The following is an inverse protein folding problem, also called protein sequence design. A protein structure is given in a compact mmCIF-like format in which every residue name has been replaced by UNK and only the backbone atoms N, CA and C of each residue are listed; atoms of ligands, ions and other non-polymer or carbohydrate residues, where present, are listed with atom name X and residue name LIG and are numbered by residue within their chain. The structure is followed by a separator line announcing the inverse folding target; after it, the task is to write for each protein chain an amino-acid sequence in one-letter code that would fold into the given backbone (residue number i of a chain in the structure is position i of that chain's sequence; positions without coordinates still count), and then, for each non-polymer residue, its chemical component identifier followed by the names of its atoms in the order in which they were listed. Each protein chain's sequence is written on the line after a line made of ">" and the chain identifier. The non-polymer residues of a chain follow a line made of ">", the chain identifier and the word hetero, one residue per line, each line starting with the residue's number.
data_IF_774639231771
#
_entry.id   IF_774639231771
#
_cell.length_a   1.000
_cell.length_b   1.000
_cell.length_c   1.000
_cell.angle_alpha   90.00
_cell.angle_beta   90.00
_cell.angle_gamma   90.00
#
_symmetry.space_group_name_H-M   'P 1'
#
loop_
_entity.id
_entity.type
_entity.pdbx_description
1 polymer ?
#
# COMPACT_ATOMS: atom_id res chain seq x y z
N UNK A 1 42.23 1.23 -30.25
CA UNK A 1 42.26 1.75 -28.76
C UNK A 1 43.56 1.25 -27.86
N UNK A 2 43.77 1.42 -27.04
CA UNK A 2 45.22 0.86 -26.13
C UNK A 2 44.18 -0.21 -25.10
N UNK A 3 44.71 -0.93 -25.34
CA UNK A 3 44.78 -2.40 -24.42
C UNK A 3 43.84 -2.10 -22.72
N UNK A 4 44.52 -0.72 -22.42
CA UNK A 4 44.40 -0.67 -21.07
C UNK A 4 43.05 0.09 -20.88
N UNK A 5 43.03 1.48 -22.32
CA UNK A 5 41.80 2.04 -22.47
C UNK A 5 40.47 1.15 -22.27
N UNK A 6 40.49 -0.53 -22.89
CA UNK A 6 39.64 -1.14 -22.82
C UNK A 6 39.27 -1.90 -21.81
N UNK A 7 40.04 -1.92 -20.92
CA UNK A 7 40.23 -2.46 -19.31
C UNK A 7 39.70 -1.38 -18.44
N UNK A 8 39.85 -0.35 -18.79
CA UNK A 8 39.22 0.83 -17.86
C UNK A 8 38.11 1.11 -17.64
N UNK A 9 37.70 1.17 -19.49
CA UNK A 9 36.12 1.04 -19.87
C UNK A 9 35.25 0.32 -19.26
N UNK A 10 35.60 -1.22 -19.17
CA UNK A 10 34.92 -2.36 -18.77
C UNK A 10 34.68 -2.83 -17.20
N UNK A 11 36.20 -1.95 -16.58
CA UNK A 11 36.08 -1.97 -15.22
C UNK A 11 34.72 -0.44 -14.82
N UNK A 12 35.18 0.52 -15.75
CA UNK A 12 34.29 1.55 -14.79
C UNK A 12 32.52 1.07 -15.34
N UNK A 13 32.18 0.76 -16.24
CA UNK A 13 30.96 -0.02 -16.58
C UNK A 13 30.81 -0.52 -15.90
N UNK A 14 31.35 -1.88 -15.41
CA UNK A 14 30.87 -2.76 -14.27
C UNK A 14 30.66 -1.84 -12.66
N UNK A 15 31.34 -0.40 -12.35
CA UNK A 15 30.57 -0.01 -11.28
C UNK A 15 29.68 0.55 -11.61
N UNK A 16 29.55 1.40 -12.79
CA UNK A 16 28.25 2.23 -12.86
C UNK A 16 27.09 1.35 -13.02
N UNK A 17 27.25 -0.08 -13.50
CA UNK A 17 26.43 -0.91 -13.24
C UNK A 17 25.49 -1.43 -12.07
N UNK A 18 26.56 -1.91 -10.88
CA UNK A 18 26.53 -2.14 -9.62
C UNK A 18 25.71 -0.87 -8.79
N UNK A 19 25.96 0.19 -8.79
CA UNK A 19 25.59 1.47 -8.61
C UNK A 19 24.38 1.64 -8.68
N UNK A 20 23.98 1.66 -10.29
CA UNK A 20 22.17 1.84 -11.02
C UNK A 20 21.50 0.43 -10.30
N UNK A 21 21.99 -0.86 -10.13
CA UNK A 21 21.49 -1.96 -9.34
C UNK A 21 21.05 -1.84 -8.09
N UNK A 22 22.07 -1.08 -7.42
CA UNK A 22 21.68 -0.51 -6.32
C UNK A 22 20.83 0.49 -5.71
N UNK A 23 20.86 1.26 -6.37
CA UNK A 23 19.90 2.43 -6.42
C UNK A 23 18.40 1.77 -7.04
N UNK A 24 18.15 0.75 -7.83
CA UNK A 24 16.87 0.17 -8.13
C UNK A 24 16.28 -0.32 -6.77
N UNK A 25 17.12 -1.52 -6.81
CA UNK A 25 17.41 -2.04 -5.07
C UNK A 25 16.41 -1.50 -3.75
N UNK A 26 16.83 -0.04 -4.07
CA UNK A 26 17.17 0.53 -2.91
C UNK A 26 15.32 1.70 -2.80
N UNK A 27 14.76 1.65 -4.09
CA UNK A 27 14.04 2.33 -4.40
C UNK A 27 13.11 1.59 -4.60
N UNK A 28 12.70 0.53 -4.57
CA UNK A 28 11.97 -1.06 -4.65
C UNK A 28 11.43 -1.49 -3.41
N UNK A 29 12.82 -1.41 -2.68
CA UNK A 29 12.70 -1.73 -1.21
C UNK A 29 11.82 -0.69 -0.44
N UNK A 30 11.71 0.81 -0.59
CA UNK A 30 11.15 1.81 0.04
C UNK A 30 9.50 2.06 -0.77
N UNK A 31 9.54 1.65 -1.74
CA UNK A 31 8.20 1.43 -2.73
C UNK A 31 7.42 0.21 -2.14
N UNK A 32 8.11 -0.74 -1.57
CA UNK A 32 7.38 -1.83 -1.33
C UNK A 32 7.01 -1.71 0.13
N UNK A 33 8.18 -0.72 0.62
CA UNK A 33 8.10 -0.74 2.85
C UNK A 33 6.23 0.13 2.57
N UNK A 34 6.48 1.25 1.66
CA UNK A 34 5.45 2.22 1.85
C UNK A 34 4.21 1.80 1.40
N UNK A 35 3.64 0.54 0.59
CA UNK A 35 2.77 0.11 0.22
C UNK A 35 2.50 -1.25 1.22
N UNK A 36 3.11 -1.55 1.84
CA UNK A 36 3.20 -2.39 2.85
C UNK A 36 2.33 -1.68 4.36
N UNK A 37 2.99 -0.34 4.55
CA UNK A 37 2.22 0.24 5.69
C UNK A 37 1.22 0.76 5.21
N UNK A 38 0.82 1.34 4.55
CA UNK A 38 -0.54 1.32 3.72
C UNK A 38 -1.57 0.31 3.77
N UNK A 39 -1.10 -0.99 3.46
CA UNK A 39 -2.07 -1.98 3.52
C UNK A 39 -2.55 -2.78 4.79
N UNK A 40 -1.46 -2.47 5.64
CA UNK A 40 -1.71 -2.55 7.33
C UNK A 40 -2.83 -1.48 7.61
N UNK A 41 -2.31 -0.17 7.32
CA UNK A 41 -3.31 0.48 7.91
C UNK A 41 -4.69 0.28 7.40
N UNK A 42 -5.00 -0.27 6.31
CA UNK A 42 -6.08 -0.70 5.36
C UNK A 42 -6.79 -1.97 6.71
N UNK A 43 -5.97 -2.78 6.99
CA UNK A 43 -6.35 -4.02 8.08
C UNK A 43 -6.88 -3.62 9.20
N UNK A 44 -6.20 -2.50 9.82
CA UNK A 44 -6.43 -1.88 10.85
C UNK A 44 -7.76 -1.28 10.84
N UNK A 45 -8.04 -0.11 9.96
CA UNK A 45 -9.42 0.25 9.77
C UNK A 45 -10.36 -0.42 9.50
N UNK A 46 -10.24 -1.66 8.77
CA UNK A 46 -11.38 -2.96 8.65
C UNK A 46 -11.88 -3.21 10.27
N UNK A 47 -10.84 -3.78 10.60
CA UNK A 47 -10.89 -4.48 12.16
C UNK A 47 -11.90 -3.56 12.87
N UNK A 48 -11.53 -2.19 13.00
CA UNK A 48 -11.50 -1.07 13.36
C UNK A 48 -13.49 -0.50 13.20
N UNK A 49 -14.01 -0.78 12.37
CA UNK A 49 -14.99 -0.52 11.47
C UNK A 49 -15.82 -1.75 11.67
N UNK A 50 -15.61 -2.92 11.67
CA UNK A 50 -16.24 -4.00 12.18
C UNK A 50 -16.51 -3.78 13.46
N UNK A 51 -15.75 -3.58 14.74
CA UNK A 51 -15.46 -3.60 16.08
C UNK A 51 -17.03 -2.62 16.90
N UNK A 52 -16.81 -0.92 15.72
CA UNK A 52 -17.80 0.06 15.86
C UNK A 52 -19.44 -0.60 15.17
N UNK A 53 -19.50 -1.21 14.19
CA UNK A 53 -20.83 -2.17 13.63
C UNK A 53 -21.39 -2.96 14.64
N UNK A 54 -20.17 -3.84 15.27
CA UNK A 54 -20.32 -4.82 16.47
C UNK A 54 -20.95 -3.64 17.69
N UNK A 55 -20.46 -2.66 18.08
CA UNK A 55 -20.63 -1.71 19.24
C UNK A 55 -22.00 -0.93 18.92
N UNK A 56 -22.47 -0.84 17.90
CA UNK A 56 -23.44 0.44 17.52
C UNK A 56 -24.60 -0.66 17.59
N UNK A 57 -24.04 -1.86 17.03
CA UNK A 57 -25.32 -3.19 17.45
C UNK A 57 -25.50 -3.26 18.51
N UNK A 58 -24.66 -3.93 19.60
CA UNK A 58 -24.41 -4.15 20.85
C UNK A 58 -25.63 -2.64 21.73
N UNK A 59 -25.18 -1.64 21.35
CA UNK A 59 -26.14 -0.32 21.94
C UNK A 59 -27.38 -0.27 21.79
N UNK A 60 -27.71 -1.06 20.27
CA UNK A 60 -29.19 -1.00 19.25
C UNK A 60 -29.62 -2.16 20.30
N UNK A 61 -29.30 -3.52 20.81
CA UNK A 61 -29.70 -4.50 21.38
C UNK A 61 -30.17 -4.04 23.07
N UNK A 62 -28.89 -3.51 23.68
CA UNK A 62 -29.20 -3.35 25.02
C UNK A 62 -29.84 -2.22 25.45
N UNK A 63 -28.76 -0.85 24.75
CA UNK A 63 -29.11 0.51 25.64
C UNK A 63 -28.04 0.57 26.32
N UNK A 64 -26.94 -0.17 27.00
CA UNK A 64 -26.37 0.09 27.64
C UNK A 64 -24.96 1.28 27.51
N UNK A 65 -24.97 2.42 28.58
CA UNK A 65 -24.16 3.26 28.41
C UNK A 65 -22.47 2.63 27.67
N UNK A 66 -22.04 1.15 28.81
CA UNK A 66 -20.42 0.53 27.85
C UNK A 66 -20.71 0.49 26.56
N UNK A 67 -21.42 0.38 26.09
CA UNK A 67 -21.35 -0.15 24.60
C UNK A 67 -20.67 1.45 23.78
N UNK A 68 -21.90 2.38 24.06
CA UNK A 68 -21.73 3.83 24.01
C UNK A 68 -19.91 4.22 24.22
N UNK A 69 -19.85 4.27 25.77
CA UNK A 69 -17.97 4.69 25.99
C UNK A 69 -17.19 3.98 24.71
N UNK A 70 -17.22 2.48 24.84
CA UNK A 70 -16.47 1.94 23.96
C UNK A 70 -16.25 2.22 22.40
N UNK A 71 -17.32 2.56 21.99
CA UNK A 71 -17.95 3.14 20.83
C UNK A 71 -17.28 4.54 20.38
N UNK A 72 -17.29 5.44 21.39
CA UNK A 72 -16.91 6.90 21.52
C UNK A 72 -15.18 6.22 21.33
N UNK A 73 -14.78 5.57 22.56
CA UNK A 73 -13.33 5.24 22.25
C UNK A 73 -12.69 4.79 21.10
N UNK A 74 -13.50 3.83 20.39
CA UNK A 74 -13.02 3.45 19.44
C UNK A 74 -12.85 3.57 18.06
N UNK A 75 -14.08 4.98 18.18
CA UNK A 75 -13.91 5.89 16.82
C UNK A 75 -12.41 6.74 16.79
N UNK A 76 -12.71 7.51 17.78
CA UNK A 76 -11.43 8.26 18.68
C UNK A 76 -10.13 7.78 18.00
N UNK A 77 -9.50 6.43 18.58
CA UNK A 77 -8.36 5.72 17.91
C UNK A 77 -8.55 5.29 16.77
N UNK A 78 -9.56 5.44 15.69
CA UNK A 78 -9.51 5.35 14.33
C UNK A 78 -9.15 6.49 13.91
N UNK A 79 -9.74 7.74 14.32
CA UNK A 79 -9.30 9.08 13.73
C UNK A 79 -8.16 9.13 13.92
N UNK A 80 -7.13 8.99 15.19
CA UNK A 80 -6.20 8.86 14.56
C UNK A 80 -5.40 8.14 13.98
N UNK A 81 -5.75 6.93 13.83
CA UNK A 81 -4.80 6.49 12.66
C UNK A 81 -5.16 6.50 11.10
N UNK A 82 -6.24 7.69 11.58
CA UNK A 82 -6.87 8.48 9.82
C UNK A 82 -5.73 9.54 9.44
N UNK A 83 -5.36 10.55 9.97
CA UNK A 83 -4.74 11.35 10.33
C UNK A 83 -3.84 11.70 10.17
N UNK A 84 -2.72 10.09 10.54
CA UNK A 84 -1.48 9.88 10.09
C UNK A 84 -1.05 9.87 8.59
N UNK A 85 -2.24 9.18 7.58
CA UNK A 85 -1.99 9.37 6.29
C UNK A 85 -2.61 10.21 5.34
N UNK A 86 -1.78 10.10 4.36
CA UNK A 86 -2.29 11.52 3.29
C UNK A 86 -3.34 10.93 2.36
N UNK A 87 -3.54 9.61 2.48
CA UNK A 87 -4.98 9.07 1.78
C UNK A 87 -6.54 9.24 2.76
N UNK A 88 -6.05 9.67 3.81
CA UNK A 88 -7.29 9.66 4.64
C UNK A 88 -8.50 10.42 5.02
N UNK A 89 -8.29 11.74 3.99
CA UNK A 89 -8.98 12.47 3.62
C UNK A 89 -10.59 11.72 3.27
N UNK A 90 -10.91 10.87 2.71
CA UNK A 90 -12.15 10.38 2.54
C UNK A 90 -12.75 9.38 3.38
N UNK A 91 -11.99 8.69 4.46
CA UNK A 91 -11.93 7.86 5.54
C UNK A 91 -12.51 9.06 6.63
N UNK A 92 -11.77 10.29 6.55
CA UNK A 92 -11.79 11.07 7.78
C UNK A 92 -13.29 11.38 7.48
N UNK A 93 -13.80 11.93 6.16
CA UNK A 93 -15.40 12.21 5.80
C UNK A 93 -16.17 11.48 6.46
N UNK A 94 -16.11 9.87 6.29
CA UNK A 94 -16.87 8.66 6.40
C UNK A 94 -17.15 8.59 8.43
N UNK A 95 -15.90 8.85 8.89
CA UNK A 95 -15.57 8.95 10.29
C UNK A 95 -16.56 9.58 11.06
N UNK A 96 -16.52 11.16 10.66
CA UNK A 96 -17.47 12.30 11.16
C UNK A 96 -18.99 12.40 10.90
N UNK A 97 -19.27 11.66 9.49
CA UNK A 97 -20.29 11.22 9.55
C UNK A 97 -21.60 9.81 10.41
N UNK A 98 -20.33 9.13 10.36
CA UNK A 98 -20.71 7.98 11.23
C UNK A 98 -20.84 7.95 12.69
N UNK A 99 -19.88 8.98 13.25
CA UNK A 99 -19.91 9.74 14.76
C UNK A 99 -21.45 10.05 15.03
N UNK A 100 -21.40 11.32 13.88
CA UNK A 100 -22.88 11.99 13.76
C UNK A 100 -23.97 11.36 14.11
N UNK A 101 -24.21 10.12 13.13
CA UNK A 101 -25.52 9.34 12.98
C UNK A 101 -25.10 8.47 14.54
N UNK A 102 -23.98 7.99 15.22
CA UNK A 102 -24.13 7.48 16.07
C UNK A 102 -24.73 8.32 17.61
N UNK A 103 -24.16 9.53 17.55
CA UNK A 103 -24.53 10.58 18.17
C UNK A 103 -26.29 10.64 18.64
N UNK A 104 -27.03 10.72 16.82
CA UNK A 104 -27.98 10.84 17.17
C UNK A 104 -29.03 9.73 17.56
N UNK A 105 -28.43 8.77 17.46
CA UNK A 105 -28.93 7.30 18.02
C UNK A 105 -28.95 7.21 19.07
N UNK A 106 -28.14 7.74 20.00
CA UNK A 106 -28.14 7.81 21.52
C UNK A 106 -29.38 8.93 22.02
N UNK A 107 -28.73 10.03 21.59
CA UNK A 107 -29.99 11.26 21.65
C UNK A 107 -31.77 10.76 21.36
N UNK A 108 -31.71 9.80 20.46
CA UNK A 108 -33.03 9.53 20.37
C UNK A 108 -33.47 8.72 21.29
N UNK A 109 -32.61 7.66 21.45
CA UNK A 109 -32.83 6.27 23.00
C UNK A 109 -32.99 7.33 24.41
N UNK A 110 -32.12 8.27 24.42
CA UNK A 110 -32.51 8.95 25.93
C UNK A 110 -33.97 10.07 25.80
N UNK A 111 -34.47 9.91 24.42
CA UNK A 111 -35.65 10.91 24.81
C UNK A 111 -36.86 9.94 24.83
N UNK A 112 -36.73 8.38 24.09
CA UNK A 112 -37.25 7.42 24.36
C UNK A 112 -37.64 7.23 26.36
N UNK A 113 -36.20 7.05 26.70
CA UNK A 113 -36.22 7.02 28.30
C UNK A 113 -36.67 8.08 29.14
N UNK A 114 -36.91 9.07 28.60
CA UNK A 114 -37.54 10.53 29.32
C UNK A 114 -38.63 10.60 28.66
N UNK A 115 -39.59 9.90 27.85
CA UNK A 115 -40.62 9.61 27.51
C UNK A 115 -41.37 11.13 26.73
N UNK A 116 -40.15 11.94 26.57
CA UNK A 116 -40.25 13.26 25.60
C UNK A 116 -41.08 13.35 24.08
N UNK A 117 -41.16 11.72 23.48
CA UNK A 117 -41.56 11.76 22.00
C UNK A 117 -42.39 10.55 21.69
N UNK A 118 -43.12 10.72 21.04
CA UNK A 118 -43.91 9.22 20.80
C UNK A 118 -42.77 8.12 20.09
N UNK A 119 -44.12 7.06 20.78
CA UNK A 119 -42.92 5.62 20.54
C UNK A 119 -42.81 5.38 19.20
N UNK A 120 -43.71 5.22 18.46
CA UNK A 120 -43.79 5.12 17.01
C UNK A 120 -42.64 5.93 16.49
N UNK A 121 -42.97 7.38 16.65
CA UNK A 121 -41.58 8.28 15.80
C UNK A 121 -40.39 8.00 16.14
N UNK A 122 -40.25 7.41 17.55
CA UNK A 122 -38.85 7.26 17.66
C UNK A 122 -38.37 6.00 17.41
N UNK A 123 -39.28 4.81 17.55
CA UNK A 123 -38.84 3.52 16.52
C UNK A 123 -38.28 3.46 15.12
N UNK A 124 -39.36 4.57 14.47
CA UNK A 124 -39.15 4.63 12.94
C UNK A 124 -37.79 5.56 12.36
N UNK A 125 -37.55 6.61 13.69
CA UNK A 125 -36.14 7.42 13.36
C UNK A 125 -35.11 6.30 13.62
N UNK A 126 -35.19 5.31 15.18
CA UNK A 126 -34.10 3.98 15.13
C UNK A 126 -33.48 3.48 13.47
N UNK A 127 -34.54 2.86 13.75
CA UNK A 127 -34.62 2.03 12.19
C UNK A 127 -33.47 2.69 11.23
N UNK A 128 -34.26 4.15 11.14
CA UNK A 128 -33.78 4.72 9.75
C UNK A 128 -32.37 4.86 10.55
N UNK A 129 -31.90 5.57 11.49
CA UNK A 129 -30.67 5.69 11.87
C UNK A 129 -29.37 4.36 11.92
N UNK A 130 -30.47 3.34 12.55
CA UNK A 130 -29.39 2.28 12.21
C UNK A 130 -29.25 1.42 10.51
N UNK A 131 -29.56 1.48 9.60
CA UNK A 131 -29.54 1.63 8.22
C UNK A 131 -28.55 2.55 7.73
N UNK A 132 -28.82 3.48 8.61
CA UNK A 132 -27.32 4.40 8.03
C UNK A 132 -26.40 4.80 8.55
N UNK A 133 -25.91 4.10 9.93
CA UNK A 133 -24.96 3.49 10.45
C UNK A 133 -24.06 2.30 9.67
N UNK A 134 -24.95 1.35 9.17
CA UNK A 134 -24.86 -0.08 8.45
C UNK A 134 -24.62 0.41 7.20
N UNK A 135 -24.73 1.47 6.14
CA UNK A 135 -24.37 1.84 4.74
C UNK A 135 -22.94 2.56 4.76
N UNK A 136 -22.87 3.66 5.97
CA UNK A 136 -21.63 4.07 6.42
C UNK A 136 -20.67 3.55 7.29
N UNK A 137 -20.79 2.13 7.88
CA UNK A 137 -19.57 1.19 8.19
C UNK A 137 -19.55 0.66 6.69
N UNK A 138 -20.72 0.17 5.64
CA UNK A 138 -20.12 -0.65 4.58
C UNK A 138 -18.94 0.52 3.49
N UNK A 139 -19.62 1.47 3.44
CA UNK A 139 -18.68 2.37 2.74
C UNK A 139 -17.44 2.74 3.41
N UNK A 140 -17.15 2.56 4.45
CA UNK A 140 -15.69 2.54 5.38
C UNK A 140 -14.51 0.99 4.37
N UNK A 141 -15.61 0.07 5.26
CA UNK A 141 -15.11 -0.99 4.76
C UNK A 141 -14.40 -1.29 2.97
N UNK A 142 -15.69 -0.97 1.91
CA UNK A 142 -15.33 -0.30 0.93
C UNK A 142 -14.06 0.55 0.55
N UNK A 143 -14.17 1.47 1.33
CA UNK A 143 -12.00 2.44 1.39
C UNK A 143 -11.34 1.72 1.71
N UNK A 144 -11.31 1.18 2.55
CA UNK A 144 -9.97 0.53 3.19
C UNK A 144 -9.54 -0.95 2.13
N UNK A 145 -10.49 -1.29 1.60
CA UNK A 145 -10.24 -2.12 0.42
C UNK A 145 -9.71 -1.92 -0.65
N UNK A 146 -10.31 -0.52 -1.25
CA UNK A 146 -9.89 0.27 -2.06
C UNK A 146 -8.56 0.53 -2.12
N UNK A 147 -8.10 0.47 -0.65
CA UNK A 147 -6.85 1.37 -0.12
C UNK A 147 -5.78 -0.19 -0.26
N UNK A 148 -6.52 -0.89 0.38
CA UNK A 148 -5.32 -2.49 0.40
C UNK A 148 -5.64 -2.85 -1.18
N UNK A 149 -6.70 -2.88 -2.08
CA UNK A 149 -6.31 -3.51 -3.37
C UNK A 149 -4.66 -2.19 -4.32
N UNK A 150 -4.86 -1.29 -3.90
CA UNK A 150 -3.98 -0.03 -4.57
C UNK A 150 -2.71 -0.48 -4.29
N UNK A 151 -2.18 -0.77 -2.55
CA UNK A 151 -1.22 -1.25 -2.05
C UNK A 151 -0.73 -2.58 -2.93
N UNK A 152 -1.76 -3.87 -2.71
CA UNK A 152 -1.31 -4.74 -3.31
C UNK A 152 -0.46 -4.49 -5.16
N UNK A 153 -1.41 -3.40 -6.17
CA UNK A 153 -1.13 -3.04 -7.00
C UNK A 153 -0.12 -2.36 -7.16
N UNK A 154 0.74 -1.73 -5.83
CA UNK A 154 1.54 -0.89 -6.21
C UNK A 154 2.64 -1.92 -6.06
N UNK A 155 2.84 -2.91 -5.04
CA UNK A 155 4.23 -3.32 -4.62
C UNK A 155 4.26 -4.39 -5.81
N UNK A 156 2.95 -5.12 -7.01
CA UNK A 156 3.35 -6.10 -7.83
C UNK A 156 4.15 -5.29 -8.87
N UNK A 157 3.66 -4.09 -9.26
CA UNK A 157 4.02 -3.55 -10.52
C UNK A 157 5.80 -2.85 -10.00
N UNK A 158 6.08 -2.36 -8.45
CA UNK A 158 7.18 -2.32 -8.16
C UNK A 158 7.84 -3.47 -8.23
N UNK A 159 8.12 -4.90 -8.00
CA UNK A 159 8.45 -5.82 -8.56
C UNK A 159 9.05 -6.02 -9.84
N UNK A 160 7.58 -6.18 -10.37
CA UNK A 160 7.72 -6.17 -12.17
C UNK A 160 8.97 -5.17 -12.60
N UNK A 161 8.66 -3.85 -12.12
CA UNK A 161 9.40 -2.94 -12.93
C UNK A 161 11.33 -3.13 -12.36
N UNK A 162 11.31 -3.83 -11.08
CA UNK A 162 12.78 -3.87 -10.43
C UNK A 162 13.23 -5.06 -11.47
N UNK A 163 12.33 -5.95 -11.89
CA UNK A 163 12.91 -7.47 -12.39
C UNK A 163 12.62 -7.27 -13.51
N UNK A 164 12.31 -6.64 -14.37
CA UNK A 164 12.46 -5.83 -16.31
C UNK A 164 13.84 -5.09 -15.82
N UNK A 165 13.99 -4.22 -15.27
CA UNK A 165 15.33 -3.17 -14.94
C UNK A 165 16.11 -3.71 -14.91
N UNK A 166 16.52 -4.94 -13.74
CA UNK A 166 17.79 -5.84 -13.37
C UNK A 166 17.81 -7.00 -14.47
N UNK A 167 16.57 -6.89 -15.04
CA UNK A 167 17.39 -8.09 -16.93
C UNK A 167 17.85 -7.65 -17.86
N UNK A 168 17.05 -6.28 -17.75
CA UNK A 168 17.67 -5.18 -18.83
C UNK A 168 19.29 -5.06 -18.53
N UNK A 169 19.64 -4.68 -17.65
CA UNK A 169 20.65 -4.05 -16.76
C UNK A 169 21.96 -5.59 -16.94
N UNK A 170 21.49 -6.86 -16.45
CA UNK A 170 22.07 -8.03 -16.84
C UNK A 170 22.47 -8.58 -18.58
N UNK A 171 21.15 -8.02 -18.94
CA UNK A 171 21.36 -8.22 -20.55
C UNK A 171 22.52 -7.35 -21.54
N UNK A 172 22.29 -6.28 -20.87
CA UNK A 172 23.95 -5.05 -21.28
C UNK A 172 25.14 -5.47 -21.19
N UNK A 173 24.60 -6.17 -19.83
CA UNK A 173 26.18 -6.61 -18.82
C UNK A 173 26.99 -7.57 -19.89
N UNK A 174 26.10 -9.00 -20.28
CA UNK A 174 26.41 -9.85 -21.30
C UNK A 174 26.90 -9.54 -22.54
N UNK A 175 26.24 -8.51 -22.73
CA UNK A 175 26.29 -7.70 -24.53
C UNK A 175 27.81 -7.27 -24.49
N UNK A 176 28.06 -6.43 -23.49
CA UNK A 176 29.56 -5.90 -23.31
C UNK A 176 30.70 -7.09 -23.33
N UNK A 177 30.81 -8.05 -22.51
CA UNK A 177 31.11 -8.88 -22.30
C UNK A 177 31.43 -9.77 -23.29
N UNK A 178 30.23 -10.07 -23.72
CA UNK A 178 30.87 -10.96 -25.01
C UNK A 178 30.82 -10.06 -26.59
N UNK A 179 30.88 -9.03 -26.18
CA UNK A 179 31.56 -7.61 -27.65
C UNK A 179 32.94 -7.54 -27.23
N UNK A 180 33.25 -7.88 -26.14
CA UNK A 180 34.80 -7.45 -25.79
C UNK A 180 35.78 -8.72 -25.93
N UNK A 181 34.82 -9.75 -25.83
CA UNK A 181 35.48 -11.05 -25.81
C UNK A 181 35.93 -11.08 -27.34
N UNK A 182 34.82 -11.01 -28.38
CA UNK A 182 34.54 -11.39 -29.47
C UNK A 182 35.70 -10.51 -30.30
N UNK A 183 35.75 -9.15 -29.53
CA UNK A 183 36.56 -8.60 -30.20
C UNK A 183 38.51 -8.55 -29.88
N UNK A 184 38.42 -9.22 -28.36
CA UNK A 184 39.65 -9.79 -28.81
C UNK A 184 40.19 -11.01 -29.22
N UNK A 185 39.03 -11.74 -29.57
CA UNK A 185 39.48 -12.57 -30.05
C UNK A 185 39.67 -12.68 -31.78
N UNK A 186 38.77 -11.49 -32.19
CA UNK A 186 39.41 -11.22 -33.75
C UNK A 186 40.49 -10.44 -34.02
N UNK A 187 40.72 -9.10 -32.98
CA UNK A 187 42.09 -8.45 -33.21
C UNK A 187 43.49 -9.09 -32.73
N UNK A 188 43.46 -10.01 -31.68
CA UNK A 188 44.52 -10.85 -31.19
C UNK A 188 44.68 -12.27 -32.08
N UNK A 189 43.61 -13.32 -31.63
CA UNK A 189 43.39 -14.66 -31.91
C UNK A 189 43.99 -14.84 -33.62
N UNK A 190 43.38 -14.19 -34.08
CA UNK A 190 42.95 -14.22 -35.55
C UNK A 190 44.58 -14.02 -36.45
N UNK A 191 45.28 -13.00 -36.05
CA UNK A 191 46.87 -12.71 -36.90
C UNK A 191 47.80 -13.40 -35.86
N UNK A 192 47.87 -14.21 -34.68
CA UNK A 192 48.65 -14.76 -33.80
C UNK A 192 48.54 -16.67 -34.81
N UNK A 193 47.08 -16.99 -34.84
CA UNK A 193 46.92 -18.10 -35.49
C UNK A 193 47.36 -17.98 -37.13
N UNK A 194 48.00 -16.98 -37.79
CA UNK A 194 47.68 -16.76 -39.28
C UNK A 194 49.75 -16.68 -39.03
N UNK A 195 50.17 -15.83 -38.05
CA UNK A 195 51.99 -16.16 -38.44
C UNK A 195 52.14 -17.94 -37.96
N UNK A 196 51.66 -18.86 -36.42
CA UNK A 196 51.79 -19.94 -36.41
C UNK A 196 51.65 -20.55 -37.66
N UNK A 197 50.73 -20.38 -38.46
CA UNK A 197 50.68 -21.65 -39.96
C UNK A 197 51.46 -21.29 -40.87
N UNK A 198 51.73 -20.03 -40.47
CA UNK A 198 52.75 -19.11 -41.68
C UNK A 198 54.30 -19.79 -41.39
N UNK A 199 54.52 -20.32 -40.06
CA UNK A 199 55.69 -20.83 -39.77
C UNK A 199 56.04 -22.08 -39.61
N UNK A 200 55.37 -23.36 -40.19
CA UNK A 200 55.23 -24.00 -40.69
C UNK A 200 55.32 -24.04 -42.33
#
# INVERSE_FOLDING_TARGET
>A
MKIKTKLLLSAGASIVLAVVLGAIVLATHRQVDQAMANGETAVQVFEAVAELDHLSSDYVLHGEDRARIQWYSRHESLVDLTVAEESGESIGQNLEALEATFAQLVANRERQAANEAEMATVEALEERLVAQLSLQSQSLTADATQLADASRAEISSAHQRATVSILALVGVLLAIVAGTSVAVFLSIGNPITKLTSAAE
#
